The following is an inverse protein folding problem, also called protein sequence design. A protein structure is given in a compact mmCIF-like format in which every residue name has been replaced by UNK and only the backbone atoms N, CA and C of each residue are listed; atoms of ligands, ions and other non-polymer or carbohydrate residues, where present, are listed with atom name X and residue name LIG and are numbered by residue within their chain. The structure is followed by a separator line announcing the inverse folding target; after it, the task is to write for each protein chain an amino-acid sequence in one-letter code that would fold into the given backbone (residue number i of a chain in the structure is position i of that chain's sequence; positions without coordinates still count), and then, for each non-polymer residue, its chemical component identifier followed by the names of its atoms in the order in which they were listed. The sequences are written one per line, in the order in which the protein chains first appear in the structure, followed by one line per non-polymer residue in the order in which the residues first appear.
data_IF_487115665407
#
_entry.id   IF_487115665407
#
_cell.length_a   1.000
_cell.length_b   1.000
_cell.length_c   1.000
_cell.angle_alpha   90.00
_cell.angle_beta   90.00
_cell.angle_gamma   90.00
#
_symmetry.space_group_name_H-M   'P 1'
#
loop_
_entity.id
_entity.type
_entity.pdbx_description
1 polymer ?
#
# COMPACT_ATOMS: atom_id res chain seq x y z
N UNK A 1 22.94 11.14 6.17
CA UNK A 1 22.77 10.77 4.48
C UNK A 1 21.61 9.76 4.49
N UNK A 2 20.30 9.49 4.36
CA UNK A 2 19.62 7.97 4.86
C UNK A 2 20.50 7.17 4.09
N UNK A 3 20.42 5.71 4.81
CA UNK A 3 20.84 5.00 4.00
C UNK A 3 19.60 4.34 2.83
N UNK A 4 20.08 4.02 2.21
CA UNK A 4 18.65 3.40 0.92
C UNK A 4 18.77 1.69 1.01
N UNK A 5 17.71 1.03 1.58
CA UNK A 5 17.17 -0.24 1.45
C UNK A 5 17.41 -0.59 -0.01
N UNK A 6 17.02 0.10 -0.95
CA UNK A 6 16.59 -0.48 -2.23
C UNK A 6 16.75 1.23 -2.98
N UNK A 7 17.30 0.66 -3.95
CA UNK A 7 17.83 1.53 -5.32
C UNK A 7 18.10 1.24 -6.39
N UNK A 8 16.66 1.27 -7.02
CA UNK A 8 16.65 1.32 -8.80
C UNK A 8 16.63 2.61 -9.61
N UNK A 9 17.04 3.09 -10.59
CA UNK A 9 17.38 3.89 -11.74
C UNK A 9 16.92 3.21 -13.19
N UNK A 10 15.80 3.92 -13.44
CA UNK A 10 15.95 3.58 -14.79
C UNK A 10 15.63 1.88 -15.43
N UNK A 11 14.96 1.92 -14.48
CA UNK A 11 14.70 -0.38 -14.40
C UNK A 11 13.90 -0.54 -15.76
N UNK A 12 13.64 -1.29 -16.21
CA UNK A 12 13.15 -1.50 -17.15
C UNK A 12 12.88 -2.71 -17.50
N UNK A 13 11.59 -3.41 -17.99
CA UNK A 13 11.07 -4.87 -18.13
C UNK A 13 10.21 -5.20 -19.20
N UNK A 14 10.50 -5.96 -20.32
CA UNK A 14 9.36 -6.09 -21.37
C UNK A 14 9.52 -7.17 -21.87
N UNK A 15 8.18 -8.11 -22.04
CA UNK A 15 7.99 -9.65 -22.27
C UNK A 15 7.05 -9.73 -23.75
N UNK A 16 8.33 -10.32 -24.66
CA UNK A 16 7.99 -10.21 -26.18
C UNK A 16 7.73 -8.35 -26.44
N UNK A 17 6.70 -7.99 -27.35
CA UNK A 17 6.85 -7.10 -27.69
C UNK A 17 5.89 -6.05 -26.57
N UNK A 18 5.90 -6.15 -25.16
CA UNK A 18 5.19 -5.89 -24.08
C UNK A 18 6.47 -5.13 -23.76
N UNK A 19 6.33 -3.64 -23.26
CA UNK A 19 6.86 -2.99 -21.93
C UNK A 19 6.13 -3.43 -21.22
N UNK A 20 6.79 -3.66 -19.68
CA UNK A 20 6.20 -3.54 -18.35
C UNK A 20 6.56 -2.77 -17.34
N UNK A 21 8.14 -2.31 -17.20
CA UNK A 21 8.78 -1.23 -17.02
C UNK A 21 9.65 -0.48 -17.99
N UNK A 22 8.90 0.62 -17.38
CA UNK A 22 9.87 1.49 -19.01
C UNK A 22 10.31 2.65 -17.78
N UNK A 23 11.77 2.77 -17.48
CA UNK A 23 12.86 3.48 -16.85
C UNK A 23 11.83 3.91 -15.07
N UNK A 24 11.64 2.89 -14.28
CA UNK A 24 11.24 3.03 -13.05
C UNK A 24 12.16 3.28 -12.57
N UNK A 25 12.65 4.66 -11.08
CA UNK A 25 13.25 4.63 -10.76
C UNK A 25 12.67 5.03 -9.39
N UNK A 26 13.01 4.12 -8.16
CA UNK A 26 13.23 3.84 -6.48
C UNK A 26 14.13 4.27 -5.62
N UNK A 27 13.39 4.95 -4.72
CA UNK A 27 14.22 5.07 -3.67
C UNK A 27 13.86 4.44 -2.60
N UNK A 28 14.12 3.58 -1.65
CA UNK A 28 13.55 2.99 -0.37
C UNK A 28 14.51 3.54 1.05
N UNK A 29 14.28 4.12 1.93
CA UNK A 29 14.81 4.53 3.07
C UNK A 29 15.23 2.99 3.51
N UNK A 30 16.02 2.87 4.57
CA UNK A 30 16.07 1.44 5.48
C UNK A 30 15.38 1.96 6.64
N UNK A 31 14.56 0.72 7.07
CA UNK A 31 13.34 0.88 8.50
C UNK A 31 12.69 1.55 7.81
N UNK A 32 11.94 1.98 7.16
CA UNK A 32 10.55 2.07 6.70
C UNK A 32 9.50 1.37 5.63
N UNK A 33 8.41 1.32 5.23
CA UNK A 33 7.23 0.87 4.63
C UNK A 33 7.21 1.56 3.16
N UNK A 34 7.94 1.01 2.31
CA UNK A 34 7.38 1.73 1.26
C UNK A 34 6.21 0.84 0.12
N UNK A 35 5.47 1.80 -0.45
CA UNK A 35 4.20 0.94 -1.09
C UNK A 35 4.69 1.60 -2.88
N UNK A 36 4.67 0.02 -3.20
CA UNK A 36 4.31 0.64 -4.51
C UNK A 36 2.90 0.16 -5.10
N UNK A 37 2.36 1.25 -5.39
CA UNK A 37 0.81 1.87 -5.55
C UNK A 37 0.53 1.35 -7.10
N UNK A 38 -0.48 0.65 -7.12
CA UNK A 38 -1.02 0.56 -9.07
C UNK A 38 -1.89 -0.14 -9.11
N UNK A 39 -2.61 0.05 -9.96
CA UNK A 39 -3.50 -1.04 -10.83
C UNK A 39 -2.99 -2.26 -11.10
N UNK A 40 -3.69 -3.57 -11.73
CA UNK A 40 -3.43 -4.77 -11.95
C UNK A 40 -2.65 -4.93 -13.32
N UNK A 41 -1.47 -5.23 -13.09
CA UNK A 41 -0.95 -5.03 -14.43
C UNK A 41 0.33 -4.11 -14.63
N UNK A 42 -0.02 -3.30 -14.08
CA UNK A 42 1.09 -1.86 -13.99
C UNK A 42 2.38 -2.53 -13.65
N UNK A 43 2.97 -3.50 -13.52
CA UNK A 43 4.55 -4.13 -13.41
C UNK A 43 4.91 -4.36 -11.89
N UNK A 44 3.84 -4.38 -10.62
CA UNK A 44 4.41 -3.90 -9.49
C UNK A 44 4.96 -5.50 -9.07
N UNK A 45 4.71 -6.52 -9.67
CA UNK A 45 5.16 -7.80 -9.15
C UNK A 45 5.96 -8.24 -10.26
N UNK A 46 6.38 -7.77 -11.35
CA UNK A 46 7.59 -7.30 -12.19
C UNK A 46 8.54 -7.00 -11.28
N UNK A 47 8.66 -5.34 -10.59
CA UNK A 47 9.21 -4.96 -10.25
C UNK A 47 9.59 -5.52 -8.46
N UNK A 48 9.07 -6.11 -8.31
CA UNK A 48 9.15 -6.82 -6.96
C UNK A 48 10.16 -8.45 -7.27
N UNK A 49 9.82 -9.16 -8.92
CA UNK A 49 10.63 -10.06 -9.25
C UNK A 49 12.24 -9.78 -9.45
N UNK A 50 12.29 -8.39 -10.35
CA UNK A 50 13.64 -8.27 -10.82
C UNK A 50 14.42 -7.76 -9.16
N UNK A 51 14.08 -7.25 -7.81
CA UNK A 51 14.33 -6.40 -6.92
C UNK A 51 14.64 -8.20 -6.04
N UNK A 52 14.15 -8.90 -6.24
CA UNK A 52 14.68 -10.14 -5.47
C UNK A 52 15.26 -11.19 -6.16
N UNK A 53 15.37 -10.62 -7.10
CA UNK A 53 16.68 -11.86 -8.00
C UNK A 53 15.60 -13.14 -8.76
N UNK A 54 14.53 -12.96 -9.12
CA UNK A 54 13.67 -14.29 -9.61
C UNK A 54 13.85 -13.76 -11.00
N UNK A 55 13.85 -12.38 -11.67
CA UNK A 55 14.04 -11.96 -13.07
C UNK A 55 15.03 -11.38 -12.86
N UNK A 56 15.86 -10.94 -14.64
CA UNK A 56 16.86 -10.25 -14.53
C UNK A 56 16.30 -8.70 -15.14
N UNK A 57 16.40 -7.52 -15.26
CA UNK A 57 16.35 -6.64 -15.55
C UNK A 57 16.63 -6.60 -17.06
N UNK A 58 16.07 -5.54 -18.23
CA UNK A 58 16.47 -5.69 -19.22
C UNK A 58 17.68 -5.03 -18.94
N UNK A 59 18.64 -4.84 -20.49
CA UNK A 59 20.13 -4.36 -21.50
C UNK A 59 19.04 -2.72 -20.88
N UNK A 60 19.83 -2.16 -20.88
CA UNK A 60 19.10 -0.47 -20.84
C UNK A 60 18.93 0.42 -19.58
N UNK A 61 18.49 -1.30 -18.59
CA UNK A 61 18.23 -0.82 -17.37
C UNK A 61 19.38 -0.02 -16.26
N UNK A 62 19.22 0.97 -14.92
CA UNK A 62 20.40 1.74 -15.70
C UNK A 62 20.81 1.00 -13.89
N UNK A 63 21.92 1.39 -12.85
CA UNK A 63 22.05 0.56 -11.49
C UNK A 63 21.01 0.10 -10.39
N UNK A 64 20.64 -1.00 -10.29
CA UNK A 64 20.31 -1.53 -9.19
C UNK A 64 20.97 -1.99 -7.91
N UNK A 65 20.41 -1.66 -6.27
CA UNK A 65 20.64 -2.15 -5.53
C UNK A 65 19.53 -2.43 -4.58
N UNK A 66 20.04 -3.80 -3.82
CA UNK A 66 19.18 -3.96 -3.11
C UNK A 66 19.89 -4.93 -1.54
N UNK A 67 19.57 -3.94 -0.62
CA UNK A 67 20.62 -4.06 0.70
C UNK A 67 22.48 -4.08 0.17
N UNK A 68 22.12 -2.88 -0.58
CA UNK A 68 23.63 -2.44 -0.89
C UNK A 68 24.41 -3.37 -2.00
N UNK A 69 23.61 -4.28 -2.58
CA UNK A 69 24.27 -5.26 -3.82
C UNK A 69 23.40 -5.62 -4.99
N UNK A 70 24.18 -5.52 -5.62
CA UNK A 70 23.80 -5.47 -7.41
C UNK A 70 23.02 -7.14 -7.52
N UNK A 71 21.66 -6.87 -7.78
CA UNK A 71 21.03 -8.42 -8.18
C UNK A 71 21.49 -9.38 -9.28
N UNK A 72 22.06 -8.27 -10.57
CA UNK A 72 22.90 -9.06 -11.29
C UNK A 72 24.04 -9.97 -11.06
N UNK A 73 24.83 -9.25 -10.20
CA UNK A 73 25.98 -9.55 -9.84
C UNK A 73 26.78 -10.43 -8.61
N UNK A 74 25.40 -9.88 -7.98
CA UNK A 74 25.70 -10.19 -6.44
C UNK A 74 24.62 -11.06 -5.37
N UNK A 75 23.59 -11.40 -6.68
CA UNK A 75 22.24 -11.87 -6.34
C UNK A 75 21.85 -13.31 -5.20
N UNK A 76 23.47 -13.81 -4.87
CA UNK A 76 23.64 -14.63 -3.34
C UNK A 76 23.21 -13.72 -2.35
N UNK A 77 24.33 -12.58 -2.08
CA UNK A 77 23.81 -11.42 -1.39
C UNK A 77 22.73 -11.17 -0.89
N UNK A 78 22.16 -10.57 -2.43
CA UNK A 78 20.79 -9.81 -1.74
C UNK A 78 20.24 -11.04 -1.41
N UNK A 79 19.38 -12.40 -2.02
CA UNK A 79 18.75 -13.17 -1.38
C UNK A 79 19.03 -13.76 0.20
N UNK A 80 20.38 -13.37 0.64
CA UNK A 80 20.76 -13.93 1.57
C UNK A 80 19.90 -12.03 2.80
N UNK A 81 19.85 -11.36 2.52
CA UNK A 81 19.69 -9.75 2.76
C UNK A 81 17.86 -9.71 2.54
N UNK A 82 16.83 -10.18 2.14
CA UNK A 82 15.70 -10.33 1.78
C UNK A 82 15.09 -11.74 2.40
N UNK A 83 13.38 -11.25 2.79
CA UNK A 83 12.80 -11.98 2.37
C UNK A 83 11.08 -11.78 1.55
N UNK A 84 10.64 -12.58 1.17
CA UNK A 84 10.08 -12.42 -0.08
C UNK A 84 8.33 -13.45 0.04
N UNK A 85 7.38 -12.46 0.05
CA UNK A 85 6.21 -13.04 0.21
C UNK A 85 5.45 -12.94 -1.02
N UNK A 86 5.15 -13.89 -1.81
CA UNK A 86 4.69 -13.69 -3.15
C UNK A 86 3.22 -13.51 -3.00
N UNK A 87 2.43 -13.39 -4.33
CA UNK A 87 1.09 -13.58 -4.24
C UNK A 87 0.12 -14.39 -3.86
N UNK A 88 1.04 -16.03 -4.69
CA UNK A 88 0.73 -17.47 -3.91
C UNK A 88 1.34 -17.50 -2.82
N UNK A 89 0.33 -18.24 -1.57
CA UNK A 89 1.43 -18.54 -0.08
C UNK A 89 2.10 -19.79 -0.43
N UNK A 90 3.39 -19.74 0.18
CA UNK A 90 3.91 -20.77 -0.17
C UNK A 90 3.80 -22.06 1.01
N UNK A 91 2.91 -21.53 1.92
CA UNK A 91 2.55 -22.80 2.87
C UNK A 91 2.19 -23.86 2.74
N UNK A 92 2.88 -25.20 2.87
CA UNK A 92 1.96 -26.08 2.72
C UNK A 92 1.34 -26.97 3.33
N UNK A 93 -0.12 -27.22 2.82
CA UNK A 93 -1.30 -27.43 3.66
C UNK A 93 -1.37 -28.78 4.04
N UNK A 94 -0.48 -29.78 3.45
CA UNK A 94 -0.11 -30.89 4.58
C UNK A 94 0.26 -30.91 5.66
N UNK A 95 1.18 -30.30 6.15
CA UNK A 95 2.26 -29.97 6.93
C UNK A 95 1.76 -29.40 8.15
N UNK A 96 1.66 -29.49 9.11
CA UNK A 96 1.64 -28.23 10.10
C UNK A 96 2.00 -26.94 10.68
N UNK A 97 1.70 -25.73 10.71
CA UNK A 97 2.09 -24.97 11.11
C UNK A 97 3.74 -24.71 11.42
N UNK A 98 4.15 -25.04 12.59
CA UNK A 98 5.42 -25.56 13.21
C UNK A 98 6.43 -26.24 12.35
N UNK A 99 5.42 -27.22 11.64
CA UNK A 99 6.46 -28.06 10.52
C UNK A 99 7.18 -27.03 9.38
N UNK A 100 6.12 -26.38 8.65
CA UNK A 100 6.26 -25.14 7.71
C UNK A 100 7.33 -24.24 8.09
N UNK A 101 7.34 -23.76 9.43
CA UNK A 101 8.41 -23.00 10.09
C UNK A 101 9.67 -24.04 10.33
N UNK A 102 9.46 -24.78 10.71
CA UNK A 102 11.01 -25.03 10.90
C UNK A 102 11.44 -26.06 9.07
N UNK A 103 10.88 -26.32 8.25
CA UNK A 103 11.81 -26.50 6.76
C UNK A 103 11.95 -24.86 6.50
N UNK A 104 11.21 -24.03 7.01
CA UNK A 104 11.90 -22.79 6.58
C UNK A 104 13.52 -22.08 7.31
N UNK A 105 13.53 -23.24 8.57
CA UNK A 105 14.82 -23.01 9.85
C UNK A 105 15.62 -23.66 8.68
N UNK A 106 15.35 -25.17 8.65
CA UNK A 106 16.29 -25.93 7.76
C UNK A 106 16.97 -25.50 6.32
N UNK A 107 15.91 -24.62 5.75
CA UNK A 107 16.44 -24.24 4.30
C UNK A 107 17.43 -22.71 4.55
N UNK A 108 17.43 -22.51 5.55
CA UNK A 108 18.39 -21.09 6.16
C UNK A 108 19.62 -21.76 6.90
N UNK A 109 19.53 -23.06 6.93
CA UNK A 109 20.71 -23.74 7.58
C UNK A 109 20.73 -23.33 9.03
N UNK A 110 20.05 -23.21 9.63
CA UNK A 110 19.82 -22.91 11.24
C UNK A 110 19.97 -24.44 11.56
N UNK A 111 20.29 -24.30 12.73
CA UNK A 111 20.93 -25.51 13.88
C UNK A 111 19.62 -25.69 14.27
N UNK A 112 19.14 -26.98 14.63
CA UNK A 112 18.06 -27.41 15.33
C UNK A 112 17.74 -26.66 16.25
N UNK A 113 18.54 -26.16 16.96
CA UNK A 113 18.46 -25.19 18.59
C UNK A 113 17.88 -24.13 17.98
N UNK A 114 18.48 -23.08 17.50
CA UNK A 114 18.36 -21.89 16.78
C UNK A 114 16.79 -22.16 15.66
N UNK A 115 16.36 -22.83 14.79
CA UNK A 115 15.11 -23.38 13.98
C UNK A 115 13.73 -22.98 15.35
N UNK A 116 14.65 -24.10 16.67
CA UNK A 116 13.46 -24.07 17.07
C UNK A 116 12.91 -23.24 18.00
N UNK A 117 14.00 -21.98 18.55
CA UNK A 117 13.64 -20.91 18.79
C UNK A 117 13.20 -19.91 17.99
N UNK A 118 13.38 -19.41 17.18
CA UNK A 118 12.87 -19.13 16.50
C UNK A 118 11.79 -18.93 15.44
N UNK A 119 11.54 -20.38 15.26
CA UNK A 119 10.08 -20.95 14.96
C UNK A 119 8.76 -20.70 16.25
N UNK A 120 9.53 -20.77 17.53
CA UNK A 120 8.65 -20.41 18.58
C UNK A 120 8.32 -19.12 19.22
N UNK A 121 9.34 -18.26 18.95
CA UNK A 121 9.37 -16.45 18.97
C UNK A 121 8.55 -16.11 17.48
N UNK A 122 8.50 -16.87 16.91
CA UNK A 122 7.36 -16.16 15.38
C UNK A 122 6.55 -16.82 15.53
N UNK A 123 6.12 -17.98 15.72
CA UNK A 123 4.85 -17.99 15.55
C UNK A 123 3.92 -17.39 17.36
N UNK A 124 4.67 -17.43 18.08
CA UNK A 124 4.20 -16.41 19.14
C UNK A 124 3.86 -15.04 18.95
N UNK A 125 5.07 -14.29 18.05
CA UNK A 125 4.36 -13.05 17.27
C UNK A 125 3.10 -13.06 16.80
N UNK A 126 3.57 -13.56 15.78
CA UNK A 126 1.83 -13.85 14.59
C UNK A 126 1.28 -14.39 15.15
N UNK A 127 0.63 -14.51 16.62
CA UNK A 127 -0.61 -15.01 17.17
C UNK A 127 -0.64 -16.51 16.49
N UNK A 128 0.05 -17.86 16.93
CA UNK A 128 -0.06 -19.12 15.76
C UNK A 128 0.42 -20.07 16.85
N UNK A 129 0.31 -19.91 17.73
CA UNK A 129 0.93 -20.99 19.00
C UNK A 129 -0.28 -21.99 19.31
N UNK A 130 -1.34 -21.59 19.44
CA UNK A 130 -2.20 -22.69 19.49
C UNK A 130 -3.20 -23.08 18.07
N UNK A 131 -2.36 -23.19 17.31
CA UNK A 131 -2.51 -23.71 16.13
C UNK A 131 -1.92 -24.30 16.00
N UNK A 132 -0.12 -24.27 15.92
CA UNK A 132 0.93 -24.21 15.43
C UNK A 132 1.24 -26.07 15.11
N UNK A 133 0.60 -26.71 15.87
CA UNK A 133 0.79 -28.24 15.78
C UNK A 133 -0.77 -28.87 14.96
N UNK A 134 -1.79 -27.75 14.33
CA UNK A 134 -2.52 -28.04 13.65
C UNK A 134 -1.86 -28.24 12.21
N UNK A 135 -2.53 -28.87 10.98
CA UNK A 135 -2.33 -29.23 9.75
C UNK A 135 -2.74 -27.86 8.87
N UNK A 136 -1.63 -26.95 8.45
CA UNK A 136 -2.25 -25.74 7.77
C UNK A 136 -3.20 -25.43 6.67
N UNK A 137 -3.66 -26.64 6.38
CA UNK A 137 -4.98 -26.61 5.51
C UNK A 137 -6.16 -26.19 6.19
N UNK A 138 -6.07 -26.18 7.49
CA UNK A 138 -7.15 -26.26 8.41
C UNK A 138 -7.06 -24.71 8.96
N UNK A 139 -5.94 -23.99 8.81
CA UNK A 139 -6.08 -22.18 8.99
C UNK A 139 -6.98 -21.65 8.05
N UNK A 140 -7.42 -20.56 8.74
CA UNK A 140 -8.29 -19.50 7.72
C UNK A 140 -7.16 -18.84 6.79
N UNK A 141 -7.92 -18.23 5.61
CA UNK A 141 -6.99 -16.90 5.17
C UNK A 141 -6.21 -16.19 5.74
N UNK A 142 -6.35 -15.37 6.97
CA UNK A 142 -5.64 -14.49 7.74
C UNK A 142 -4.42 -15.53 8.59
N UNK A 143 -4.60 -16.26 8.83
CA UNK A 143 -3.90 -17.35 9.75
C UNK A 143 -2.64 -17.80 8.41
N UNK A 144 -3.18 -18.29 7.56
CA UNK A 144 -2.75 -18.85 6.55
C UNK A 144 -1.15 -17.75 5.78
N UNK A 145 -1.68 -16.36 5.55
CA UNK A 145 -1.19 -15.18 5.41
C UNK A 145 -0.11 -14.51 6.57
N UNK A 146 -0.42 -14.70 7.42
CA UNK A 146 0.41 -14.65 8.91
C UNK A 146 1.50 -15.75 8.94
N UNK A 147 1.35 -16.75 8.70
CA UNK A 147 2.26 -18.16 9.09
C UNK A 147 3.37 -17.94 7.36
N UNK A 148 3.03 -17.54 6.19
CA UNK A 148 3.74 -16.98 4.97
C UNK A 148 4.57 -16.22 5.81
N UNK A 149 4.38 -15.12 5.54
CA UNK A 149 4.93 -13.78 6.36
C UNK A 149 5.62 -14.32 7.33
N UNK A 150 5.61 -14.99 8.35
CA UNK A 150 6.30 -15.34 9.71
C UNK A 150 7.65 -16.81 9.31
N UNK A 151 7.33 -17.34 7.68
CA UNK A 151 8.24 -17.84 7.34
C UNK A 151 9.66 -17.26 6.44
N UNK A 152 8.84 -16.36 5.96
CA UNK A 152 10.05 -15.12 5.15
C UNK A 152 10.95 -14.77 5.82
N UNK A 153 10.16 -14.41 7.51
CA UNK A 153 11.51 -13.59 8.78
C UNK A 153 12.38 -15.06 9.49
N UNK A 154 12.32 -16.54 9.19
CA UNK A 154 12.53 -17.28 9.80
C UNK A 154 14.46 -17.07 9.69
N UNK A 155 14.94 -16.67 8.32
CA UNK A 155 16.26 -16.31 8.16
C UNK A 155 16.87 -14.46 8.05
N UNK A 156 16.30 -13.64 9.43
CA UNK A 156 16.39 -12.62 9.80
C UNK A 156 16.57 -11.33 8.59
N UNK A 157 15.68 -11.33 7.80
CA UNK A 157 15.84 -10.52 6.71
C UNK A 157 16.06 -9.18 6.95
N UNK A 158 17.11 -8.23 6.55
CA UNK A 158 17.23 -6.77 6.84
C UNK A 158 15.58 -6.16 5.82
N UNK A 159 15.17 -6.64 4.87
CA UNK A 159 14.44 -6.29 3.67
C UNK A 159 13.20 -7.57 3.76
N UNK A 160 11.83 -6.87 3.33
CA UNK A 160 10.96 -7.60 2.80
C UNK A 160 9.92 -7.33 1.81
N UNK A 161 9.97 -8.21 1.27
CA UNK A 161 8.87 -7.67 -0.01
C UNK A 161 7.63 -8.61 0.44
N UNK A 162 6.97 -8.01 -0.46
CA UNK A 162 4.94 -8.24 0.27
C UNK A 162 4.40 -8.03 -0.70
N UNK A 163 4.13 -8.79 -1.65
CA UNK A 163 3.37 -8.78 -3.29
C UNK A 163 2.08 -8.78 -2.50
N UNK A 164 1.21 -7.93 -2.89
CA UNK A 164 -0.31 -7.90 -2.07
C UNK A 164 -0.79 -8.58 -0.93
N UNK A 165 -0.44 -7.79 0.22
CA UNK A 165 0.14 -9.02 1.36
C UNK A 165 -2.31 -9.12 2.20
N UNK A 166 -2.55 -8.03 2.04
CA UNK A 166 -4.10 -8.07 2.22
C UNK A 166 -5.08 -8.60 1.26
N UNK A 167 -4.58 -8.87 0.08
CA UNK A 167 -5.69 -9.42 -1.13
C UNK A 167 -6.47 -10.86 -0.36
N UNK A 168 -7.57 -10.81 -0.46
CA UNK A 168 -8.47 -11.33 -0.21
C UNK A 168 -8.81 -11.72 1.17
N UNK A 169 -8.52 -10.86 2.10
CA UNK A 169 -8.70 -11.31 3.44
C UNK A 169 -9.50 -10.10 3.76
N UNK A 170 -10.52 -11.00 5.07
CA UNK A 170 -11.65 -9.70 5.36
C UNK A 170 -11.37 -8.21 6.23
N UNK A 171 -12.00 -7.58 6.57
CA UNK A 171 -10.85 -6.48 6.70
C UNK A 171 -10.89 -6.26 8.59
N UNK A 172 -11.15 -7.26 9.22
CA UNK A 172 -10.30 -7.77 10.77
C UNK A 172 -9.06 -8.23 10.43
N UNK A 173 -8.80 -9.24 9.63
CA UNK A 173 -7.73 -9.79 9.12
C UNK A 173 -6.74 -9.21 8.75
N UNK A 174 -6.96 -8.04 7.94
CA UNK A 174 -6.33 -7.06 7.00
C UNK A 174 -5.53 -6.04 8.38
N UNK A 175 -6.60 -5.63 8.99
CA UNK A 175 -5.93 -4.58 9.87
C UNK A 175 -5.59 -5.55 11.21
N UNK A 176 -5.14 -6.59 11.20
CA UNK A 176 -4.36 -7.41 12.05
C UNK A 176 -2.92 -7.29 11.13
N UNK A 177 -3.10 -7.40 10.04
CA UNK A 177 -1.73 -7.45 9.05
C UNK A 177 -1.15 -5.93 8.91
N UNK A 178 -1.87 -5.29 8.50
CA UNK A 178 -1.17 -3.80 8.92
C UNK A 178 -0.68 -3.42 10.47
N UNK A 179 -1.35 -3.80 11.48
CA UNK A 179 -0.21 -3.85 12.59
C UNK A 179 1.07 -5.08 12.86
N UNK A 180 1.12 -6.09 12.42
CA UNK A 180 2.25 -7.09 11.81
C UNK A 180 3.03 -5.62 11.15
N UNK A 181 2.94 -5.90 10.08
CA UNK A 181 3.56 -5.24 8.92
C UNK A 181 4.28 -3.89 9.59
N UNK A 182 3.44 -3.03 10.68
CA UNK A 182 4.05 -1.95 11.35
C UNK A 182 5.01 -2.63 12.59
N UNK A 183 4.69 -3.39 13.07
CA UNK A 183 6.16 -4.19 14.27
C UNK A 183 7.26 -4.19 13.53
N UNK A 184 7.37 -5.08 12.22
CA UNK A 184 8.37 -5.00 11.37
C UNK A 184 9.41 -4.41 10.96
N UNK A 185 8.46 -3.30 10.89
CA UNK A 185 9.43 -1.49 10.51
C UNK A 185 9.99 -1.55 11.88
N UNK A 186 8.83 -1.21 13.25
CA UNK A 186 9.75 -0.98 14.43
C UNK A 186 10.87 -1.84 14.69
N UNK A 187 10.78 -2.78 14.47
CA UNK A 187 12.18 -4.14 14.51
C UNK A 187 13.30 -3.68 13.52
N UNK A 188 13.31 -2.51 12.79
CA UNK A 188 14.03 -2.51 12.05
C UNK A 188 14.58 -3.05 10.89
N UNK A 189 13.18 -3.75 10.47
CA UNK A 189 12.91 -4.52 9.07
C UNK A 189 12.75 -3.39 7.98
N UNK A 190 13.03 -3.21 7.48
CA UNK A 190 12.48 -2.63 5.64
C UNK A 190 11.69 -3.19 5.22
N UNK A 191 10.46 -2.35 4.66
CA UNK A 191 9.09 -3.40 3.73
C UNK A 191 8.77 -2.66 2.74
N UNK A 192 8.99 -3.33 1.62
CA UNK A 192 8.38 -2.94 0.36
C UNK A 192 7.28 -3.88 -0.28
N UNK A 193 6.09 -3.26 -0.17
CA UNK A 193 4.81 -3.90 -0.44
C UNK A 193 4.36 -3.44 -1.50
N UNK A 194 3.52 -4.22 -2.31
CA UNK A 194 3.02 -3.88 -3.44
C UNK A 194 1.32 -3.84 -3.03
N UNK A 195 0.29 -2.74 -3.63
CA UNK A 195 -0.72 -2.99 -3.51
C UNK A 195 -1.48 -2.36 -4.81
N UNK A 196 -2.65 -2.65 -4.75
CA UNK A 196 -3.88 -1.86 -5.55
C UNK A 196 -4.93 -1.06 -4.91
N UNK A 197 -4.95 -1.33 -2.90
CA UNK A 197 -5.79 -0.40 -2.60
C UNK A 197 -5.29 0.79 -1.88
N UNK A 198 -6.09 1.92 -2.28
CA UNK A 198 -5.63 2.55 -2.00
C UNK A 198 -5.68 3.51 -0.26
N UNK A 199 -6.42 2.63 0.71
CA UNK A 199 -6.61 2.75 2.08
C UNK A 199 -5.26 1.55 2.61
N UNK A 200 -4.51 1.04 1.87
CA UNK A 200 -3.54 0.51 2.38
C UNK A 200 -2.33 1.21 1.98
N UNK A 201 -1.95 1.32 1.20
CA UNK A 201 -0.75 2.52 1.04
C UNK A 201 -1.14 3.82 1.31
N UNK A 202 -2.17 4.44 1.88
CA UNK A 202 -2.41 5.55 2.88
C UNK A 202 -2.20 5.14 4.39
N UNK A 203 -2.54 4.25 4.71
CA UNK A 203 -2.71 3.91 6.39
C UNK A 203 -1.14 3.65 6.28
N UNK A 204 -0.62 2.40 5.46
CA UNK A 204 0.76 1.50 5.79
C UNK A 204 2.25 2.94 5.66
N UNK A 205 2.08 3.22 4.72
CA UNK A 205 3.52 3.52 3.66
C UNK A 205 3.86 4.89 4.32
N UNK A 206 4.93 4.76 4.69
CA UNK A 206 5.85 6.22 5.08
C UNK A 206 6.29 6.88 3.39
N UNK A 207 6.26 5.52 2.14
CA UNK A 207 6.20 6.52 1.50
C UNK A 207 5.63 5.34 -0.08
N UNK A 208 5.03 6.42 -0.63
CA UNK A 208 4.32 6.17 -1.81
C UNK A 208 5.16 6.33 -3.43
N UNK A 209 5.23 5.45 -4.03
CA UNK A 209 5.36 5.30 -5.48
C UNK A 209 3.80 5.08 -6.25
N UNK A 210 3.19 5.52 -6.73
CA UNK A 210 1.72 5.13 -8.02
C UNK A 210 2.52 4.80 -9.43
N UNK A 211 2.84 3.42 -9.65
CA UNK A 211 2.67 2.95 -10.87
C UNK A 211 1.60 2.56 -11.64
N UNK A 212 2.16 3.41 -12.77
CA UNK A 212 0.95 3.25 -14.08
C UNK A 212 1.74 3.22 -15.42
N UNK A 213 1.14 2.59 -16.70
CA UNK A 213 1.85 2.18 -17.68
C UNK A 213 3.42 1.98 -17.85
N UNK A 214 3.75 1.10 -16.97
CA UNK A 214 5.00 0.94 -16.38
C UNK A 214 6.37 1.83 -15.82
N UNK A 215 5.69 3.47 -15.19
CA UNK A 215 6.27 4.30 -15.30
C UNK A 215 5.61 4.88 -13.99
N UNK A 216 6.58 5.50 -13.07
CA UNK A 216 5.96 5.99 -11.81
C UNK A 216 5.61 7.38 -11.94
N UNK A 217 4.32 7.57 -11.71
CA UNK A 217 3.26 8.55 -12.40
C UNK A 217 3.60 9.67 -11.00
N UNK A 218 4.02 9.20 -9.94
CA UNK A 218 4.02 10.07 -8.75
C UNK A 218 4.73 9.63 -7.48
N UNK A 219 5.65 9.94 -6.94
CA UNK A 219 6.29 9.42 -5.46
C UNK A 219 6.13 10.44 -4.21
N UNK A 220 5.73 10.27 -3.25
CA UNK A 220 6.04 11.04 -1.53
C UNK A 220 5.54 10.16 -0.51
N UNK A 221 5.09 11.11 0.25
CA UNK A 221 4.35 10.63 1.69
C UNK A 221 3.12 10.53 1.01
N UNK A 222 1.71 10.15 1.78
CA UNK A 222 0.55 9.98 1.50
C UNK A 222 0.10 11.49 1.39
N UNK A 223 0.43 12.34 2.42
CA UNK A 223 0.20 14.07 2.47
C UNK A 223 0.79 14.63 1.31
N UNK A 224 1.99 14.46 0.61
CA UNK A 224 2.51 15.22 -0.83
C UNK A 224 2.00 14.47 -1.50
N UNK A 225 1.85 13.30 -1.75
CA UNK A 225 0.43 13.05 -2.92
C UNK A 225 -0.27 13.64 -2.86
N UNK A 226 -1.46 13.38 -1.71
CA UNK A 226 -2.97 14.46 -1.89
C UNK A 226 -2.95 16.01 -1.94
N UNK A 227 -1.72 16.58 -2.26
CA UNK A 227 -1.46 17.83 -2.11
C UNK A 227 -1.21 18.29 -3.68
N UNK A 228 -0.71 17.25 -4.80
CA UNK A 228 -0.81 17.24 -6.04
C UNK A 228 -2.16 17.39 -6.72
N UNK A 229 -3.33 17.04 -5.68
CA UNK A 229 -4.37 17.21 -6.88
C UNK A 229 -5.32 18.67 -6.01
N UNK A 230 -5.11 19.62 -6.58
CA UNK A 230 -6.02 20.15 -6.14
C UNK A 230 -8.04 20.27 -6.40
N UNK A 231 -8.64 20.07 -5.15
CA UNK A 231 -10.29 19.31 -5.22
C UNK A 231 -10.23 18.95 -3.65
N UNK A 232 -9.72 19.61 -2.27
CA UNK A 232 -10.46 19.71 -1.00
C UNK A 232 -11.84 21.25 -1.88
N UNK A 233 -12.78 20.81 -0.83
CA UNK A 233 -13.88 21.46 -1.14
C UNK A 233 -14.50 21.49 0.17
N UNK A 234 -15.58 22.54 0.04
CA UNK A 234 -16.58 22.01 1.47
C UNK A 234 -17.77 22.09 0.51
N UNK A 235 -18.78 20.89 0.72
CA UNK A 235 -19.85 20.51 -0.16
C UNK A 235 -21.20 21.10 1.12
N UNK A 236 -21.82 22.18 0.95
CA UNK A 236 -23.35 22.15 1.17
C UNK A 236 -24.46 21.19 0.87
N UNK A 237 -25.22 20.97 1.12
CA UNK A 237 -26.01 20.20 0.39
C UNK A 237 -27.66 20.43 1.08
N UNK A 238 -28.65 20.75 0.57
CA UNK A 238 -29.82 21.64 0.97
C UNK A 238 -31.46 20.72 0.30
N UNK A 239 -32.26 20.61 1.85
CA UNK A 239 -33.30 20.46 0.89
C UNK A 239 -34.77 20.92 0.66
N UNK A 240 -34.59 22.71 0.96
CA UNK A 240 -35.02 23.15 0.13
C UNK A 240 -34.38 23.89 -1.28
N UNK A 241 -35.14 24.06 -2.51
CA UNK A 241 -34.59 24.37 -3.43
C UNK A 241 -34.28 25.56 -3.60
N UNK A 242 -35.32 26.36 -2.66
CA UNK A 242 -35.49 27.95 -2.40
C UNK A 242 -34.00 28.98 -1.44
N UNK A 243 -33.52 28.01 -0.80
CA UNK A 243 -32.37 28.19 -0.15
C UNK A 243 -31.14 27.81 -0.57
N UNK A 244 -30.99 26.55 -1.09
CA UNK A 244 -30.12 26.35 -1.87
C UNK A 244 -30.17 27.26 -3.43
N UNK A 245 -30.58 27.88 -4.07
CA UNK A 245 -30.72 29.37 -5.02
C UNK A 245 -30.00 30.26 -4.41
N UNK A 246 -30.58 30.38 -3.46
CA UNK A 246 -29.89 32.06 -2.75
C UNK A 246 -28.78 31.31 -2.59
N UNK A 247 -28.06 30.28 -1.81
CA UNK A 247 -27.20 29.91 -1.33
C UNK A 247 -26.27 29.91 -2.84
N UNK A 248 -26.36 29.29 -4.24
CA UNK A 248 -25.98 29.13 -5.20
C UNK A 248 -25.91 30.83 -5.86
N UNK A 249 -26.55 31.70 -5.46
CA UNK A 249 -26.08 33.50 -5.82
C UNK A 249 -25.48 34.57 -5.20
N UNK A 250 -24.94 33.81 -3.86
CA UNK A 250 -24.46 34.54 -2.65
C UNK A 250 -22.88 33.71 -2.91
N UNK A 251 -22.74 32.31 -3.15
CA UNK A 251 -21.33 31.30 -3.47
C UNK A 251 -20.92 31.27 -4.48
N UNK A 252 -20.86 32.36 -5.39
CA UNK A 252 -20.75 32.48 -6.91
C UNK A 252 -19.25 31.31 -7.74
N UNK A 253 -18.66 31.39 -6.84
CA UNK A 253 -17.46 30.57 -6.94
C UNK A 253 -17.67 28.75 -6.73
N UNK A 254 -18.58 28.47 -5.89
CA UNK A 254 -19.17 27.04 -6.48
C UNK A 254 -19.52 26.39 -7.29
N UNK A 255 -19.42 24.94 -7.36
CA UNK A 255 -19.81 24.26 -8.26
C UNK A 255 -20.83 23.69 -7.81
N UNK A 256 -22.40 23.64 -9.13
CA UNK A 256 -23.54 23.34 -8.68
C UNK A 256 -24.08 21.89 -9.08
N UNK A 257 -24.75 21.20 -8.14
CA UNK A 257 -25.43 19.96 -8.14
C UNK A 257 -26.44 20.23 -8.10
N UNK A 258 -27.06 20.08 -9.17
CA UNK A 258 -28.54 20.83 -9.46
C UNK A 258 -29.77 19.27 -8.93
N UNK A 259 -29.34 18.39 -9.54
CA UNK A 259 -29.92 16.81 -9.16
C UNK A 259 -29.63 16.47 -7.15
N UNK A 260 -28.39 16.87 -6.88
CA UNK A 260 -28.58 16.65 -5.13
C UNK A 260 -28.86 18.01 -4.42
N UNK A 261 -28.99 19.23 -5.23
CA UNK A 261 -29.17 20.38 -4.47
C UNK A 261 -28.12 20.29 -3.53
N UNK A 262 -27.01 20.23 -4.56
CA UNK A 262 -25.59 20.64 -3.59
C UNK A 262 -24.62 21.99 -3.85
N UNK A 263 -23.76 22.71 -3.45
CA UNK A 263 -23.03 22.99 -3.47
C UNK A 263 -21.77 22.59 -3.59
N UNK A 264 -20.66 23.02 -4.20
CA UNK A 264 -19.16 22.56 -3.77
C UNK A 264 -17.86 23.61 -3.91
N UNK A 265 -17.64 23.91 -2.58
CA UNK A 265 -17.20 25.01 -2.72
C UNK A 265 -15.78 25.21 -2.79
N UNK A 266 -14.58 25.59 -3.60
CA UNK A 266 -13.58 25.03 -3.98
C UNK A 266 -12.59 25.44 -2.44
N UNK A 267 -12.06 24.72 -1.97
CA UNK A 267 -10.94 25.26 -0.43
C UNK A 267 -10.27 24.17 0.46
N UNK A 268 -9.43 24.37 0.95
CA UNK A 268 -8.29 23.61 1.85
C UNK A 268 -9.00 22.98 2.72
N UNK A 269 -10.03 23.46 3.36
CA UNK A 269 -10.85 22.35 4.54
C UNK A 269 -10.37 23.19 5.69
N UNK A 270 -9.77 24.41 5.21
CA UNK A 270 -9.01 24.78 6.85
C UNK A 270 -9.83 25.49 7.82
N UNK A 271 -9.82 25.60 9.03
CA UNK A 271 -10.59 26.35 10.22
C UNK A 271 -10.96 27.96 9.80
N UNK A 272 -9.92 28.54 8.61
CA UNK A 272 -9.79 29.49 8.57
C UNK A 272 -11.27 29.81 7.47
N UNK A 273 -10.91 28.72 6.67
CA UNK A 273 -11.82 29.24 5.39
C UNK A 273 -13.09 28.51 5.50
N UNK A 274 -13.72 27.40 6.32
CA UNK A 274 -14.96 27.06 6.94
C UNK A 274 -15.38 28.12 7.70
N UNK A 275 -14.65 28.97 8.66
CA UNK A 275 -15.05 29.83 9.41
C UNK A 275 -15.49 31.32 8.31
N UNK A 276 -14.56 31.30 7.63
CA UNK A 276 -15.24 32.56 6.80
C UNK A 276 -16.37 32.36 5.67
N UNK A 277 -16.49 30.91 5.26
CA UNK A 277 -17.80 30.64 4.34
C UNK A 277 -19.16 30.28 5.49
N UNK A 278 -19.08 29.90 6.74
CA UNK A 278 -19.68 30.16 7.91
C UNK A 278 -20.43 31.70 8.01
N UNK A 279 -19.31 32.42 7.95
CA UNK A 279 -19.65 33.56 8.28
C UNK A 279 -20.21 34.31 7.31
N UNK A 280 -20.17 34.10 6.17
CA UNK A 280 -20.51 34.60 4.73
C UNK A 280 -22.35 33.80 4.60
N UNK A 281 -22.61 32.57 5.23
CA UNK A 281 -23.85 31.97 4.93
C UNK A 281 -24.52 32.80 6.08
N UNK A 282 -24.26 32.95 7.24
CA UNK A 282 -24.62 33.59 8.34
C UNK A 282 -25.17 34.89 7.81
N UNK A 283 -24.24 35.95 7.13
CA UNK A 283 -24.78 37.21 6.63
C UNK A 283 -25.81 37.19 5.50
N UNK A 284 -25.61 36.12 4.66
CA UNK A 284 -27.32 35.77 3.44
C UNK A 284 -28.35 35.23 4.46
N UNK A 285 -28.30 34.89 5.63
CA UNK A 285 -29.70 34.54 6.07
C UNK A 285 -29.45 32.79 5.19
N UNK A 286 -28.73 32.17 4.97
CA UNK A 286 -28.92 30.89 4.33
C UNK A 286 -28.12 29.92 5.47
N UNK A 287 -29.35 28.81 5.80
CA UNK A 287 -28.57 27.34 6.22
C UNK A 287 -28.66 26.32 5.41
N UNK A 288 -27.39 25.55 5.79
CA UNK A 288 -27.54 24.41 4.54
C UNK A 288 -27.92 23.29 5.86
N UNK A 289 -28.46 22.37 5.28
CA UNK A 289 -28.79 21.24 5.87
C UNK A 289 -27.73 19.88 6.01
N UNK A 290 -26.56 20.60 5.58
CA UNK A 290 -25.58 19.22 5.50
C UNK A 290 -24.23 20.14 5.29
N UNK A 291 -23.09 20.29 6.32
CA UNK A 291 -21.91 20.55 5.57
C UNK A 291 -21.11 19.46 5.62
N UNK A 292 -20.80 19.27 4.71
CA UNK A 292 -19.10 18.15 4.29
C UNK A 292 -17.81 18.70 4.28
N UNK A 293 -16.52 18.56 4.54
CA UNK A 293 -15.04 18.88 4.22
C UNK A 293 -14.54 17.62 3.20
N UNK A 294 -14.46 17.61 2.19
CA UNK A 294 -14.03 17.29 1.06
C UNK A 294 -12.74 16.73 1.31
N UNK A 295 -11.65 16.60 1.89
CA UNK A 295 -10.26 16.88 1.94
C UNK A 295 -9.94 15.78 0.51
N UNK A 296 -8.55 16.11 -0.44
CA UNK A 296 -8.45 15.15 -1.27
C UNK A 296 -7.39 14.13 -0.54
N UNK A 297 -8.39 12.48 -1.01
CA UNK A 297 -7.71 11.45 -0.98
C UNK A 297 -6.70 10.91 -2.23
N UNK A 298 -6.23 9.85 -1.41
CA UNK A 298 -5.28 9.23 -2.82
C UNK A 298 -6.56 8.59 -4.22
N UNK A 299 -7.54 8.26 -3.60
CA UNK A 299 -8.51 7.97 -4.74
C UNK A 299 -8.66 9.35 -5.83
N UNK A 300 -8.43 10.61 -5.11
CA UNK A 300 -8.68 11.58 -5.71
C UNK A 300 -7.22 12.03 -7.15
N UNK A 301 -6.10 11.47 -6.17
CA UNK A 301 -4.77 11.40 -6.42
C UNK A 301 -4.29 10.40 -7.76
N UNK A 302 -5.35 9.07 -7.79
CA UNK A 302 -4.85 7.72 -8.18
C UNK A 302 -5.78 8.37 -10.01
N UNK A 303 -7.20 8.98 -9.60
CA UNK A 303 -8.11 9.60 -10.76
C UNK A 303 -6.79 10.76 -11.72
N UNK A 304 -6.17 11.50 -10.89
CA UNK A 304 -5.85 12.46 -11.89
C UNK A 304 -4.84 12.50 -12.36
N UNK A 305 -3.68 11.02 -11.41
CA UNK A 305 -2.38 10.69 -12.22
C UNK A 305 -3.30 9.48 -13.71
N UNK A 306 -3.89 8.75 -13.25
CA UNK A 306 -4.26 7.68 -14.81
C UNK A 306 -5.36 8.19 -15.99
N UNK A 307 -5.42 9.54 -15.66
CA UNK A 307 -6.72 10.00 -16.83
C UNK A 307 -8.24 9.23 -16.59
N UNK A 308 -8.49 8.70 -15.12
CA UNK A 308 -9.89 8.37 -14.89
C UNK A 308 -9.92 7.13 -15.13
N UNK A 309 -9.04 5.86 -15.39
CA UNK A 309 -9.16 4.26 -15.53
C UNK A 309 -9.62 3.85 -13.94
N UNK A 310 -10.75 3.96 -13.92
CA UNK A 310 -11.35 3.42 -12.47
C UNK A 310 -10.68 2.37 -12.01
N UNK A 311 -10.18 1.98 -10.98
CA UNK A 311 -9.69 0.86 -9.94
C UNK A 311 -11.20 0.32 -9.86
N UNK A 312 -11.58 -0.91 -10.32
CA UNK A 312 -12.77 -1.45 -9.62
C UNK A 312 -13.41 -1.18 -8.10
N UNK A 313 -14.65 -0.48 -8.46
CA UNK A 313 -15.00 -0.17 -6.83
C UNK A 313 -15.42 -1.44 -6.41
N UNK A 314 -15.18 -1.65 -4.90
CA UNK A 314 -15.50 -2.28 -3.76
C UNK A 314 -16.78 -2.02 -3.47
N UNK A 315 -17.80 -3.13 -3.37
CA UNK A 315 -18.85 -2.95 -3.13
C UNK A 315 -18.73 -2.34 -1.31
N UNK A 316 -19.31 -1.35 -1.59
CA UNK A 316 -19.75 -0.79 -0.07
C UNK A 316 -20.91 -1.62 0.69
N UNK A 317 -20.37 -2.46 1.54
CA UNK A 317 -20.99 -3.01 2.56
C UNK A 317 -22.23 -1.94 3.22
N UNK A 318 -23.14 -2.40 2.87
CA UNK A 318 -24.33 -1.60 3.69
C UNK A 318 -23.81 -1.65 4.84
N UNK A 319 -23.69 -1.22 6.00
CA UNK A 319 -24.11 -1.78 7.26
C UNK A 319 -25.44 -1.47 7.55
N UNK A 320 -26.06 -2.77 7.99
CA UNK A 320 -27.12 -2.95 8.58
C UNK A 320 -26.83 -3.62 10.08
#
# INVERSE_FOLDING_TARGET
MTDLAIAANGLRKSYGDKTVLDGVDLAVPEGTIFSLLGPNGAGKTTAVNILSTLTPPDPGSGPVRVGGHDPRTAGQAVRAAIGVTGQFSAVDGLITGEENMLLMADLNHLTRREGRRVTAELLERFDLTDAAKKPASAYSGGMKRRLDIAMTLVGGPRIIFLDEPTTGLDPRSRHTMWQIIRELVTGGVTVFLTTQYLEEADELADRIAVLHDGRIAAQGTADELKRIVPGGHVRLRFTDPAAYRSAATALREATRDDQALALNIPGDGSQRELRSLLDRLDTAGIEADELTVHTPDLDDVFFALTGGAAIPDQPKENAR
#
